data_IF_011068358885
#
_entry.id   IF_011068358885
#
_cell.length_a   1.000
_cell.length_b   1.000
_cell.length_c   1.000
_cell.angle_alpha   90.00
_cell.angle_beta   90.00
_cell.angle_gamma   90.00
#
_symmetry.space_group_name_H-M   'P 1'
#
loop_
_entity.id
_entity.type
_entity.pdbx_description
1 polymer ?
#
# COMPACT_ATOMS: atom_id res chain seq x y z
N UNK A 1 -14.37 10.97 -14.65
CA UNK A 1 -13.34 11.00 -13.67
C UNK A 1 -12.85 9.94 -12.68
N UNK A 2 -11.42 9.88 -12.81
CA UNK A 2 -10.69 8.51 -12.23
C UNK A 2 -11.16 8.93 -10.91
N UNK A 3 -11.60 8.26 -9.72
CA UNK A 3 -11.82 8.13 -8.00
C UNK A 3 -10.86 7.06 -7.81
N UNK A 4 -9.48 8.20 -7.87
CA UNK A 4 -8.48 8.00 -6.57
C UNK A 4 -8.16 7.37 -5.59
N UNK A 5 -8.99 7.62 -4.49
CA UNK A 5 -9.50 7.03 -3.41
C UNK A 5 -9.92 5.54 -3.56
N UNK A 6 -10.45 5.07 -4.42
CA UNK A 6 -10.97 4.07 -4.90
C UNK A 6 -10.08 2.73 -5.14
N UNK A 7 -9.01 3.71 -6.14
CA UNK A 7 -7.81 3.12 -6.41
C UNK A 7 -7.18 2.94 -5.35
N UNK A 8 -6.78 3.54 -4.62
CA UNK A 8 -6.38 3.65 -3.22
C UNK A 8 -6.84 2.25 -2.29
N UNK A 9 -8.44 2.36 -2.01
CA UNK A 9 -8.52 1.28 -1.17
C UNK A 9 -8.91 0.45 -2.09
N UNK A 10 -8.74 -0.08 -3.29
CA UNK A 10 -8.52 -1.45 -3.85
C UNK A 10 -7.15 -2.00 -3.46
N UNK A 11 -6.15 -1.24 -3.78
CA UNK A 11 -5.27 -1.47 -3.49
C UNK A 11 -4.35 -1.87 -2.33
N UNK A 12 -4.52 -1.24 -0.90
CA UNK A 12 -4.80 -1.60 0.29
C UNK A 12 -5.34 -3.21 0.49
N UNK A 13 -6.75 -3.17 0.14
CA UNK A 13 -7.53 -4.77 0.21
C UNK A 13 -7.03 -5.56 -0.69
N UNK A 14 -6.34 -5.06 -1.82
CA UNK A 14 -5.50 -6.54 -2.31
C UNK A 14 -4.54 -6.87 -1.14
N UNK A 15 -3.54 -5.68 -0.86
CA UNK A 15 -2.29 -5.86 -0.04
C UNK A 15 -3.03 -6.94 1.78
N UNK A 16 -4.11 -6.52 2.00
CA UNK A 16 -4.24 -7.34 3.56
C UNK A 16 -5.05 -8.62 3.03
N UNK A 17 -5.87 -8.37 1.64
CA UNK A 17 -6.42 -9.93 1.67
C UNK A 17 -5.68 -11.05 0.81
N UNK A 18 -4.13 -10.82 0.16
CA UNK A 18 -3.58 -11.68 0.01
C UNK A 18 -2.95 -12.89 0.94
N UNK A 19 -3.39 -13.74 0.72
CA UNK A 19 -2.93 -14.84 1.73
C UNK A 19 -2.04 -15.73 0.79
N UNK A 20 -1.41 -15.80 -0.49
CA UNK A 20 -0.54 -16.97 -0.96
C UNK A 20 0.44 -15.54 -1.51
N UNK A 21 1.72 -16.18 -1.41
CA UNK A 21 2.62 -15.43 -1.71
C UNK A 21 2.56 -15.90 -3.43
N UNK A 22 2.41 -16.79 -3.98
CA UNK A 22 2.21 -17.01 -5.58
C UNK A 22 1.50 -16.11 -6.40
N UNK A 23 0.32 -15.34 -5.54
CA UNK A 23 -0.85 -14.89 -6.20
C UNK A 23 0.18 -12.99 -6.55
N UNK A 24 0.36 -12.80 -7.60
CA UNK A 24 0.82 -11.88 -8.01
C UNK A 24 -0.29 -11.04 -8.68
N UNK A 25 -0.45 -9.91 -7.87
CA UNK A 25 -1.75 -9.49 -8.44
C UNK A 25 -1.19 -7.58 -8.26
N UNK A 26 0.03 -7.53 -7.48
CA UNK A 26 0.74 -6.14 -7.83
C UNK A 26 0.88 -5.34 -9.13
N UNK A 27 1.21 -5.97 -9.88
CA UNK A 27 1.08 -5.91 -11.12
C UNK A 27 -0.25 -5.00 -11.91
N UNK A 28 -1.07 -5.28 -11.08
CA UNK A 28 -2.35 -4.45 -11.61
C UNK A 28 -2.44 -3.33 -10.88
N UNK A 29 -1.67 -3.37 -10.16
CA UNK A 29 -1.71 -2.01 -9.12
C UNK A 29 -0.38 -0.91 -9.20
N UNK A 30 1.07 -1.51 -9.56
CA UNK A 30 2.09 -0.76 -9.59
C UNK A 30 2.84 -1.14 -10.55
N UNK A 31 3.48 0.14 -11.68
CA UNK A 31 4.19 -0.27 -12.42
C UNK A 31 5.77 -0.83 -11.93
N UNK A 32 5.74 -1.57 -12.96
CA UNK A 32 7.31 -2.63 -12.81
C UNK A 32 8.26 -1.52 -12.08
N UNK A 33 8.47 -0.75 -12.35
CA UNK A 33 9.82 0.52 -11.84
C UNK A 33 9.22 1.27 -10.86
N UNK A 34 7.81 1.26 -10.62
CA UNK A 34 7.88 1.91 -9.19
C UNK A 34 8.95 1.27 -7.70
N UNK A 35 8.68 2.64 -7.47
CA UNK A 35 9.99 3.03 -6.23
C UNK A 35 8.77 2.90 -4.77
N UNK A 36 8.92 2.08 -3.78
CA UNK A 36 8.42 1.93 -2.96
C UNK A 36 9.25 2.10 -1.52
N UNK A 37 8.75 3.15 -0.24
CA UNK A 37 9.27 3.23 0.57
C UNK A 37 8.09 2.64 2.30
N UNK A 38 8.51 1.73 2.56
CA UNK A 38 7.62 1.47 3.89
C UNK A 38 7.95 1.94 4.94
N UNK A 39 7.49 1.75 6.36
CA UNK A 39 7.35 2.25 7.38
C UNK A 39 8.25 1.33 8.14
N UNK A 40 9.00 0.57 7.85
CA UNK A 40 9.89 -0.24 8.73
C UNK A 40 11.50 -0.04 8.03
N UNK A 41 12.47 0.30 8.63
CA UNK A 41 13.82 0.58 8.92
C UNK A 41 14.12 0.27 7.42
N UNK A 42 13.93 -0.94 7.06
CA UNK A 42 15.06 -1.49 5.64
C UNK A 42 13.88 -1.34 4.62
N UNK A 43 12.58 -0.84 4.28
CA UNK A 43 11.67 -0.83 2.98
C UNK A 43 11.99 0.14 2.17
N UNK A 44 13.16 0.27 1.76
CA UNK A 44 13.51 0.69 0.60
C UNK A 44 13.85 0.19 -0.60
N UNK A 45 12.55 -0.03 -1.67
CA UNK A 45 12.27 -0.98 -3.25
C UNK A 45 12.35 0.16 -4.13
N UNK A 46 13.78 -0.53 -5.11
CA UNK A 46 13.62 0.58 -5.86
C UNK A 46 13.10 0.08 -7.64
N UNK A 47 12.16 -0.93 -7.09
CA UNK A 47 10.85 -1.49 -8.17
C UNK A 47 10.01 -2.58 -7.63
N UNK A 48 9.26 -3.22 -8.49
CA UNK A 48 8.11 -4.05 -8.22
C UNK A 48 8.79 -5.21 -7.62
N UNK A 49 9.80 -5.42 -8.48
CA UNK A 49 10.07 -7.26 -7.43
C UNK A 49 11.07 -7.11 -6.67
N UNK A 50 11.26 -6.06 -6.08
CA UNK A 50 11.90 -5.99 -4.69
C UNK A 50 10.77 -6.27 -3.93
N UNK A 51 9.43 -5.60 -3.54
CA UNK A 51 8.77 -5.50 -3.10
C UNK A 51 8.39 -6.50 -2.68
N UNK A 52 7.79 -7.02 -3.84
CA UNK A 52 7.13 -8.08 -4.19
C UNK A 52 8.16 -9.49 -2.97
N UNK A 53 9.15 -9.31 -3.37
CA UNK A 53 10.37 -10.83 -2.60
C UNK A 53 10.10 -10.43 -1.13
N UNK A 54 9.85 -9.05 -0.54
CA UNK A 54 10.12 -8.43 1.02
C UNK A 54 8.53 -8.85 1.55
N UNK A 55 7.47 -8.48 0.53
CA UNK A 55 6.42 -9.19 0.95
C UNK A 55 6.09 -10.87 1.02
N UNK A 56 6.36 -11.50 0.17
CA UNK A 56 6.59 -12.90 0.36
C UNK A 56 6.89 -13.34 1.76
N UNK A 57 8.01 -12.47 2.47
CA UNK A 57 8.20 -13.02 3.69
C UNK A 57 7.61 -12.55 4.62
N UNK A 58 7.00 -11.38 4.48
CA UNK A 58 6.00 -11.08 5.49
C UNK A 58 4.87 -11.92 5.50
N UNK A 59 4.55 -12.39 4.42
CA UNK A 59 3.26 -12.47 4.64
C UNK A 59 3.09 -14.13 5.51
N UNK A 60 4.73 -14.65 5.36
CA UNK A 60 4.70 -15.67 6.50
C UNK A 60 4.81 -15.74 7.28
N UNK A 61 5.52 -14.04 7.76
CA UNK A 61 5.97 -13.66 9.47
C UNK A 61 4.63 -13.65 9.97
N UNK A 62 3.69 -13.00 9.09
CA UNK A 62 2.27 -12.53 9.89
C UNK A 62 1.08 -13.77 10.28
N UNK A 63 2.00 -14.89 9.32
CA UNK A 63 0.97 -16.06 9.92
C UNK A 63 -0.38 -16.04 10.11
N UNK A 64 -1.08 -16.28 11.10
CA UNK A 64 -2.62 -15.66 11.48
C UNK A 64 -3.41 -14.50 11.76
N UNK A 65 -2.60 -14.01 11.83
CA UNK A 65 -2.78 -12.55 11.61
C UNK A 65 -3.39 -11.92 10.84
N UNK A 66 -5.38 -11.41 10.83
CA UNK A 66 -5.49 -11.00 9.92
C UNK A 66 -5.61 -8.99 9.88
N UNK A 67 -5.46 -8.82 9.08
CA UNK A 67 -5.10 -6.93 8.74
C UNK A 67 -6.18 -6.58 8.08
N UNK A 68 -6.67 -5.43 8.82
CA UNK A 68 -8.14 -4.69 8.39
C UNK A 68 -7.96 -3.20 8.16
N UNK A 69 -8.31 -2.11 7.36
CA UNK A 69 -8.31 -0.84 6.89
C UNK A 69 -9.44 -0.92 7.42
N UNK A 70 -9.20 1.19 8.17
CA UNK A 70 -10.09 1.99 8.66
C UNK A 70 -9.39 3.47 7.97
N UNK A 71 -10.92 4.26 8.04
CA UNK A 71 -11.25 6.26 8.51
C UNK A 71 -9.53 6.45 6.94
N UNK A 72 -9.63 5.62 5.74
CA UNK A 72 -8.69 5.73 4.75
C UNK A 72 -9.34 7.17 4.42
N UNK A 73 -8.42 8.66 4.63
CA UNK A 73 -8.76 9.93 4.19
C UNK A 73 -7.58 10.07 3.04
N UNK A 74 -7.53 10.66 1.90
CA UNK A 74 -6.92 10.99 0.62
C UNK A 74 -7.46 12.33 0.24
N UNK A 75 -6.37 13.31 -0.15
CA UNK A 75 -6.28 14.24 -1.10
C UNK A 75 -5.75 13.92 -2.01
N UNK A 76 -6.24 14.53 -3.15
CA UNK A 76 -5.16 14.62 -4.87
C UNK A 76 -4.79 15.96 -5.41
N UNK A 77 -3.40 15.90 -5.98
CA UNK A 77 -2.97 17.00 -6.45
C UNK A 77 -2.77 16.31 -8.20
N UNK A 78 -2.82 17.10 -8.88
CA UNK A 78 -2.66 16.82 -10.46
C UNK A 78 -0.88 17.59 -10.72
N UNK A 79 -0.11 16.47 -11.08
CA UNK A 79 0.77 16.99 -11.24
C UNK A 79 1.45 17.50 -12.70
N UNK A 80 0.43 16.59 -13.49
CA UNK A 80 0.17 16.96 -14.75
C UNK A 80 -0.66 16.20 -15.84
N UNK A 81 -0.43 15.91 -17.32
CA UNK A 81 -2.18 15.16 -17.63
C UNK A 81 -2.07 13.62 -17.31
N UNK A 82 -0.85 12.93 -17.32
CA UNK A 82 -0.38 11.52 -16.88
C UNK A 82 -0.29 11.23 -15.27
N UNK A 83 -0.41 12.21 -14.46
CA UNK A 83 0.66 11.75 -13.27
C UNK A 83 -0.62 12.78 -12.47
N UNK A 84 -0.60 12.07 -10.91
CA UNK A 84 -1.57 12.77 -9.28
C UNK A 84 -0.59 12.21 -8.90
N UNK A 85 -0.77 13.30 -7.58
CA UNK A 85 -0.06 13.06 -6.50
C UNK A 85 -1.10 12.64 -5.38
N UNK A 86 -1.46 11.46 -4.93
CA UNK A 86 -2.68 10.96 -3.67
C UNK A 86 -1.82 10.80 -2.10
N UNK A 87 -2.18 11.61 -1.17
CA UNK A 87 -1.77 11.81 0.12
C UNK A 87 -2.96 11.95 0.84
N UNK A 88 -2.49 11.02 2.01
CA UNK A 88 -3.69 10.49 3.01
C UNK A 88 -3.05 10.13 4.42
N UNK A 89 -4.17 9.18 4.95
CA UNK A 89 -3.40 8.57 6.12
C UNK A 89 -4.79 7.84 5.77
N UNK A 90 -4.50 6.11 6.77
CA UNK A 90 -5.12 5.33 6.90
C UNK A 90 -4.71 4.33 7.93
N UNK A 91 -5.67 3.75 8.83
CA UNK A 91 -5.32 3.20 9.85
C UNK A 91 -5.24 1.46 9.81
N UNK A 92 -4.36 0.80 9.71
CA UNK A 92 -4.11 -0.24 9.96
C UNK A 92 -4.39 -1.18 11.40
N UNK A 93 -5.61 -2.40 11.54
CA UNK A 93 -5.53 -3.24 12.28
C UNK A 93 -5.02 -4.38 12.40
N UNK A 94 -3.84 -5.13 12.78
CA UNK A 94 -4.23 -6.42 13.12
C UNK A 94 -4.73 -7.20 13.95
N UNK A 95 -5.61 -7.93 14.09
CA UNK A 95 -6.21 -9.18 14.78
C UNK A 95 -5.88 -10.62 14.54
N UNK A 96 -5.29 -10.90 15.87
CA UNK A 96 -5.63 -12.25 16.32
C UNK A 96 -6.73 -12.94 16.00
N UNK A 97 -6.24 -14.62 16.01
CA UNK A 97 -7.55 -15.36 15.52
C UNK A 97 -8.89 -15.06 16.13
N UNK A 98 -9.17 -14.65 17.16
CA UNK A 98 -10.23 -14.86 18.31
C UNK A 98 -10.97 -13.10 18.42
N UNK A 99 -10.76 -12.26 17.06
CA UNK A 99 -10.73 -11.03 17.06
C UNK A 99 -10.11 -9.89 18.19
N UNK A 100 -9.65 -10.38 18.88
CA UNK A 100 -8.80 -8.97 19.26
C UNK A 100 -7.73 -8.71 18.70
N UNK A 101 -7.66 -7.28 19.25
CA UNK A 101 -6.77 -6.27 18.65
C UNK A 101 -4.85 -7.05 19.15
N UNK A 102 -4.35 -6.93 17.89
CA UNK A 102 -3.05 -7.48 18.20
C UNK A 102 -2.37 -6.37 17.84
N UNK A 103 -2.29 -5.66 16.70
CA UNK A 103 -2.06 -3.90 17.00
C UNK A 103 -2.50 -3.20 16.16
N UNK A 104 -2.33 -1.68 16.53
CA UNK A 104 -2.87 -0.31 15.81
C UNK A 104 -2.16 -0.04 14.97
N UNK A 105 -2.04 1.03 14.01
CA UNK A 105 -1.07 1.54 13.56
C UNK A 105 -1.89 2.64 12.30
N UNK A 106 -1.29 3.64 12.98
CA UNK A 106 -1.71 5.45 12.25
C UNK A 106 -1.02 4.95 11.26
N UNK A 107 -1.01 5.40 10.08
CA UNK A 107 0.03 5.13 9.03
C UNK A 107 -0.44 6.66 7.79
N UNK A 108 0.77 7.44 7.24
CA UNK A 108 0.63 8.76 6.45
C UNK A 108 1.16 7.68 5.38
N UNK A 109 0.67 8.65 3.85
CA UNK A 109 1.03 7.88 2.70
C UNK A 109 0.95 8.79 1.96
N UNK A 110 2.08 8.69 0.40
CA UNK A 110 2.12 9.85 -0.26
C UNK A 110 2.24 8.75 -1.58
N UNK A 111 1.30 8.79 -2.94
CA UNK A 111 1.23 8.08 -3.65
C UNK A 111 1.46 8.95 -4.84
N UNK A 112 2.27 8.56 -6.02
CA UNK A 112 2.49 8.89 -7.64
C UNK A 112 1.27 8.11 -7.96
N UNK A 113 0.44 8.49 -8.54
CA UNK A 113 -0.04 7.73 -9.74
C UNK A 113 0.25 8.03 -11.18
N UNK A 114 0.12 6.94 -12.18
CA UNK A 114 0.83 7.64 -13.09
C UNK A 114 0.26 6.58 -14.36
N UNK A 115 -0.39 7.50 -15.62
CA UNK A 115 -1.21 6.97 -16.48
C UNK A 115 -0.22 5.87 -17.63
N UNK A 116 -0.45 4.52 -17.46
CA UNK A 116 0.35 4.03 -18.39
C UNK A 116 -0.18 3.07 -19.11
N UNK A 117 -0.74 3.21 -20.69
CA UNK A 117 -1.03 2.79 -21.59
C UNK A 117 -3.07 2.57 -21.56
N UNK A 118 -3.35 4.19 -20.60
CA UNK A 118 -4.76 4.49 -20.17
C UNK A 118 -4.69 3.94 -18.68
N UNK A 119 -3.97 3.02 -18.44
CA UNK A 119 -4.44 2.63 -16.42
C UNK A 119 -3.62 3.16 -15.94
N UNK A 120 -3.96 3.85 -14.37
CA UNK A 120 -3.11 4.24 -13.60
C UNK A 120 -2.86 3.61 -12.46
N UNK A 121 -1.40 3.38 -12.71
CA UNK A 121 -0.41 2.44 -12.04
C UNK A 121 0.21 2.99 -10.63
N UNK A 122 0.57 2.93 -9.67
CA UNK A 122 1.92 3.27 -8.88
C UNK A 122 2.44 3.48 -9.45
N UNK A 123 3.34 4.27 -8.91
CA UNK A 123 4.89 5.03 -9.85
C UNK A 123 5.53 4.96 -8.26
N UNK A 124 4.88 5.49 -7.15
CA UNK A 124 6.23 5.46 -5.76
C UNK A 124 4.72 5.85 -4.87
N UNK A 125 5.25 5.07 -3.75
CA UNK A 125 4.55 4.73 -2.52
C UNK A 125 5.52 4.92 -1.87
N UNK A 126 5.05 6.19 -0.94
CA UNK A 126 5.99 6.49 0.61
C UNK A 126 4.95 6.47 1.77
N UNK A 127 5.53 5.24 2.55
CA UNK A 127 4.24 5.10 4.27
C UNK A 127 5.49 5.92 5.69
N UNK A 128 4.63 6.31 5.74
CA UNK A 128 5.03 6.34 7.64
C UNK A 128 4.54 6.91 8.57
N UNK A 129 4.81 6.26 9.74
CA UNK A 129 4.07 6.12 10.98
C UNK A 129 4.87 7.30 11.71
N UNK A 130 3.69 8.09 12.72
CA UNK A 130 4.34 9.24 13.85
C UNK A 130 5.21 8.76 14.31
N UNK A 131 6.03 9.94 15.20
CA UNK A 131 6.67 9.21 15.92
C UNK A 131 6.15 9.32 17.24
N UNK A 132 6.77 8.57 18.36
CA UNK A 132 5.84 8.20 19.49
C UNK A 132 6.84 8.95 20.30
N UNK A 133 6.05 10.52 21.00
CA UNK A 133 6.76 11.06 22.03
C UNK A 133 6.55 10.55 23.76
#
# INVERSE_FOLDING_TARGET
MDDFKQLTEQLLKFYIDTESVDDIGFENFFDDNSSIIGTGKHEFFRNLHEFQESYKFDVKQRGKIRLKIRDLQQEEAELGDDQVLAYGSVVFTGLFEDGSVCFEMDTRFSIIYKKVNGKWLVQHLHQSVPDRD
#
